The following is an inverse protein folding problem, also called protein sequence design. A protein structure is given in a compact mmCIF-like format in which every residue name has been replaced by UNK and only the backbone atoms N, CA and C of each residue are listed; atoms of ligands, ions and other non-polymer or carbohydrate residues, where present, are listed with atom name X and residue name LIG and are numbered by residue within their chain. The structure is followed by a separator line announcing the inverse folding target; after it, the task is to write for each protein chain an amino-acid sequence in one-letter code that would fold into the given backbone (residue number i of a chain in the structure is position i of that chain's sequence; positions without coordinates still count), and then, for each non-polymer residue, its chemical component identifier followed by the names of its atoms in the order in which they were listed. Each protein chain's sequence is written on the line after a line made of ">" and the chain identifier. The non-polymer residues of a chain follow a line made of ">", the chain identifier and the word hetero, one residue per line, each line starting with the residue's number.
data_IF_969262776573
#
_entry.id   IF_969262776573
#
_cell.length_a   1.000
_cell.length_b   1.000
_cell.length_c   1.000
_cell.angle_alpha   90.00
_cell.angle_beta   90.00
_cell.angle_gamma   90.00
#
_symmetry.space_group_name_H-M   'P 1'
#
loop_
_entity.id
_entity.type
_entity.pdbx_description
1 polymer ?
#
# COMPACT_ATOMS: atom_id res chain seq x y z
N UNK A 1 0.86 19.19 11.77
CA UNK A 1 -0.25 19.77 11.39
C UNK A 1 -1.25 19.55 12.94
N UNK A 2 -0.89 18.33 13.51
CA UNK A 2 -1.19 17.87 15.04
C UNK A 2 -0.48 18.22 16.01
N UNK A 3 -0.39 18.62 17.00
CA UNK A 3 0.24 19.19 18.09
C UNK A 3 -0.22 18.57 19.62
N UNK A 4 0.88 18.86 20.43
CA UNK A 4 0.58 18.40 22.23
C UNK A 4 0.37 16.65 22.10
N UNK A 5 -1.02 16.67 22.71
CA UNK A 5 -1.66 15.08 22.71
C UNK A 5 -1.85 14.13 21.66
N UNK A 6 -2.43 14.80 20.49
CA UNK A 6 -2.99 14.71 19.14
C UNK A 6 -1.56 13.99 18.28
N UNK A 7 -1.20 15.44 18.57
CA UNK A 7 0.59 14.66 17.97
C UNK A 7 1.67 13.54 18.82
N UNK A 8 1.22 13.26 20.08
CA UNK A 8 1.72 12.03 20.83
C UNK A 8 1.27 10.91 20.33
N UNK A 9 -0.08 10.84 20.51
CA UNK A 9 -0.88 9.65 19.91
C UNK A 9 -0.90 9.27 18.72
N UNK A 10 -0.76 10.52 17.59
CA UNK A 10 -0.25 9.95 16.17
C UNK A 10 0.78 9.07 15.91
N UNK A 11 2.08 10.10 16.75
CA UNK A 11 3.66 9.42 15.99
C UNK A 11 3.54 8.04 16.85
N UNK A 12 3.30 8.16 17.51
CA UNK A 12 3.33 6.23 18.94
C UNK A 12 2.44 5.35 17.98
N UNK A 13 1.46 5.74 17.34
CA UNK A 13 0.43 4.79 16.27
C UNK A 13 0.99 4.31 15.28
N UNK A 14 1.94 5.24 15.03
CA UNK A 14 2.24 5.15 13.77
C UNK A 14 3.90 4.29 13.78
N UNK A 15 3.98 4.20 14.99
CA UNK A 15 5.42 3.93 15.48
C UNK A 15 6.55 4.40 15.36
N UNK A 16 6.85 5.91 15.20
CA UNK A 16 7.60 6.98 15.20
C UNK A 16 8.23 7.38 16.76
N UNK A 17 7.84 6.27 17.63
CA UNK A 17 8.47 7.29 18.86
C UNK A 17 9.49 7.52 18.29
N UNK A 18 10.19 8.61 19.10
CA UNK A 18 11.36 9.04 19.65
C UNK A 18 12.45 9.80 18.32
N UNK A 19 11.12 10.27 16.85
CA UNK A 19 11.44 10.97 16.22
C UNK A 19 10.58 12.29 16.23
N UNK A 20 11.27 13.09 15.50
CA UNK A 20 10.50 14.61 15.66
C UNK A 20 9.99 14.50 14.30
N UNK A 21 8.84 15.48 14.29
CA UNK A 21 8.52 15.91 12.98
C UNK A 21 9.41 15.78 11.47
N UNK A 22 10.73 16.66 11.84
CA UNK A 22 11.47 17.08 10.56
C UNK A 22 12.14 15.90 10.12
N UNK A 23 12.59 14.72 10.96
CA UNK A 23 13.07 13.60 11.02
C UNK A 23 12.39 12.50 10.12
N UNK A 24 10.40 12.49 10.65
CA UNK A 24 9.64 11.75 10.10
C UNK A 24 9.16 12.25 8.29
N UNK A 25 9.37 13.42 8.26
CA UNK A 25 9.39 14.42 6.77
C UNK A 25 10.34 14.02 5.92
N UNK A 26 11.64 13.99 6.63
CA UNK A 26 12.46 14.14 5.71
C UNK A 26 12.68 12.22 5.20
N UNK A 27 12.05 11.48 6.21
CA UNK A 27 12.15 10.10 5.62
C UNK A 27 11.11 9.42 4.57
N UNK A 28 9.96 10.46 5.07
CA UNK A 28 9.39 9.84 4.05
C UNK A 28 9.43 10.30 2.65
N UNK A 29 10.33 11.63 2.28
CA UNK A 29 10.68 12.24 1.25
C UNK A 29 11.43 11.54 0.65
N UNK A 30 12.67 10.70 1.81
CA UNK A 30 13.62 9.46 0.95
C UNK A 30 12.85 8.57 0.51
N UNK A 31 12.04 7.91 1.12
CA UNK A 31 11.19 6.88 0.52
C UNK A 31 10.29 7.09 -0.33
N UNK A 32 9.66 8.41 -0.86
CA UNK A 32 8.72 8.53 -2.20
C UNK A 32 9.79 8.45 -3.32
N UNK A 33 10.80 8.97 -3.29
CA UNK A 33 12.18 9.44 -4.37
C UNK A 33 13.16 8.25 -4.30
N UNK A 34 13.48 7.53 -3.56
CA UNK A 34 14.11 5.77 -3.48
C UNK A 34 12.47 4.89 -4.27
N UNK A 35 11.58 4.18 -3.85
CA UNK A 35 10.86 3.67 -4.57
C UNK A 35 10.24 3.85 -5.45
N UNK A 36 10.21 5.45 -6.19
CA UNK A 36 9.26 5.40 -7.14
C UNK A 36 10.95 5.48 -8.70
N UNK A 37 11.93 5.49 -8.24
CA UNK A 37 12.75 4.88 -9.09
C UNK A 37 13.54 3.63 -9.27
N UNK A 38 13.22 3.11 -8.19
CA UNK A 38 13.95 1.78 -7.92
C UNK A 38 14.37 0.41 -8.56
N UNK A 39 13.20 0.53 -9.28
CA UNK A 39 13.24 -0.66 -10.43
C UNK A 39 12.56 -0.06 -11.39
N UNK A 40 12.91 -0.06 -12.93
CA UNK A 40 12.60 0.40 -14.20
C UNK A 40 11.40 -0.24 -14.73
N UNK A 41 11.52 -1.99 -14.34
CA UNK A 41 10.84 -2.42 -14.79
C UNK A 41 9.43 -2.78 -14.15
N UNK A 42 9.53 -1.99 -12.92
CA UNK A 42 8.39 -2.34 -12.10
C UNK A 42 7.29 -0.72 -11.80
N UNK A 43 5.94 -0.13 -12.21
CA UNK A 43 5.49 0.77 -11.97
C UNK A 43 5.15 0.78 -10.52
N UNK A 44 5.85 1.46 -9.84
CA UNK A 44 5.53 2.23 -8.47
C UNK A 44 4.85 3.47 -8.56
N UNK A 45 3.50 3.74 -8.19
CA UNK A 45 3.08 5.24 -8.44
C UNK A 45 2.71 5.24 -6.64
N UNK A 46 3.37 6.42 -5.78
CA UNK A 46 2.76 6.80 -4.80
C UNK A 46 2.34 7.97 -4.79
N UNK A 47 1.19 8.23 -4.70
CA UNK A 47 0.82 10.10 -4.97
C UNK A 47 -0.13 10.45 -3.93
N UNK A 48 -0.06 11.48 -2.93
CA UNK A 48 -0.69 12.08 -1.85
C UNK A 48 -1.41 13.61 -2.53
N UNK A 49 -2.61 13.41 -1.98
CA UNK A 49 -3.43 14.96 -2.27
C UNK A 49 -3.61 15.53 -1.27
N UNK A 50 -4.04 16.85 -0.58
CA UNK A 50 -4.85 17.49 0.23
C UNK A 50 -6.05 18.02 -0.35
N UNK A 51 -7.19 17.71 -0.02
CA UNK A 51 -8.53 18.55 -0.56
C UNK A 51 -8.97 18.96 0.56
N UNK A 52 -9.22 20.41 0.20
CA UNK A 52 -9.44 21.59 1.58
C UNK A 52 -10.63 22.00 1.30
N UNK A 53 -11.91 22.18 2.07
CA UNK A 53 -12.52 22.76 1.90
C UNK A 53 -12.45 24.36 1.71
N UNK A 54 -13.17 25.22 0.76
CA UNK A 54 -12.72 26.43 0.13
C UNK A 54 -14.03 26.86 1.08
N UNK A 55 -13.10 28.30 1.50
CA UNK A 55 -13.88 29.30 2.66
C UNK A 55 -13.05 29.29 3.96
N UNK A 56 -12.95 28.37 4.21
CA UNK A 56 -11.94 27.73 5.86
C UNK A 56 -10.26 28.35 5.26
N UNK A 57 -9.85 29.63 6.32
CA UNK A 57 -8.46 29.64 6.05
C UNK A 57 -7.63 28.42 6.75
N UNK A 58 -6.76 27.71 5.79
CA UNK A 58 -5.74 27.00 6.60
C UNK A 58 -4.19 27.56 6.61
N UNK A 59 -3.30 27.16 7.18
CA UNK A 59 -2.16 27.50 7.16
C UNK A 59 -1.00 27.24 6.49
N UNK A 60 -1.04 28.38 5.79
CA UNK A 60 -0.20 27.57 4.46
C UNK A 60 1.01 26.81 4.38
N UNK A 61 1.38 27.11 5.88
CA UNK A 61 3.28 26.31 6.02
C UNK A 61 2.69 25.17 6.38
N UNK A 62 1.27 24.90 6.90
CA UNK A 62 1.06 23.12 6.39
C UNK A 62 0.69 22.59 4.97
N UNK A 63 0.35 23.68 4.21
CA UNK A 63 0.11 22.69 2.95
C UNK A 63 1.78 22.89 2.33
N UNK A 64 2.45 23.69 2.51
CA UNK A 64 3.12 24.01 1.92
C UNK A 64 4.61 22.60 2.60
N UNK A 65 4.29 22.29 3.52
CA UNK A 65 4.56 21.11 4.11
C UNK A 65 4.22 19.99 3.44
N UNK A 66 3.34 19.57 3.14
CA UNK A 66 2.71 18.23 2.83
C UNK A 66 2.76 18.21 1.03
N UNK A 67 3.16 19.53 0.19
CA UNK A 67 3.65 19.39 -0.62
C UNK A 67 5.18 19.37 -0.86
N UNK A 68 5.95 19.76 -0.02
CA UNK A 68 7.35 19.36 0.39
C UNK A 68 7.58 18.06 0.18
N UNK A 69 7.09 17.55 1.53
CA UNK A 69 7.40 16.32 2.06
C UNK A 69 7.52 15.28 1.73
N UNK A 70 5.37 15.34 1.02
CA UNK A 70 4.43 14.08 0.49
C UNK A 70 4.59 14.27 -0.82
N UNK A 71 5.18 15.18 -1.92
CA UNK A 71 4.42 15.31 -3.17
C UNK A 71 3.03 15.83 -2.92
N UNK A 72 3.07 16.36 -2.35
CA UNK A 72 0.96 16.27 -2.36
C UNK A 72 0.59 17.22 -3.36
N UNK A 73 -0.85 17.14 -4.07
CA UNK A 73 -1.27 17.69 -4.70
C UNK A 73 -2.40 18.15 -3.58
N UNK A 74 -2.53 19.71 -3.95
CA UNK A 74 -3.30 20.33 -2.77
C UNK A 74 -4.15 20.96 -3.61
N UNK A 75 -5.74 21.55 -3.31
CA UNK A 75 -6.16 21.96 -4.26
C UNK A 75 -7.46 21.98 -3.07
N UNK A 76 -7.81 23.53 -3.08
CA UNK A 76 -8.84 23.99 -2.30
C UNK A 76 -10.31 23.41 -3.14
N UNK A 77 -11.46 23.06 -2.40
CA UNK A 77 -12.86 22.85 -3.34
C UNK A 77 -13.91 23.30 -2.85
N UNK A 78 -15.04 23.14 -2.90
CA UNK A 78 -15.95 23.48 -2.49
C UNK A 78 -17.14 22.56 -2.21
N UNK A 79 -17.23 21.78 -1.10
CA UNK A 79 -17.62 20.59 -0.63
C UNK A 79 -19.22 20.31 -0.75
N UNK A 80 -19.59 21.38 -0.85
CA UNK A 80 -20.98 21.50 -0.96
C UNK A 80 -21.67 21.76 -2.81
N UNK A 81 -20.45 21.63 -3.55
CA UNK A 81 -20.96 21.36 -4.90
C UNK A 81 -20.91 19.49 -5.51
N UNK A 82 -21.56 18.78 -5.92
CA UNK A 82 -21.66 17.35 -6.16
C UNK A 82 -20.69 17.06 -7.25
N UNK A 83 -20.23 18.07 -7.66
CA UNK A 83 -18.99 17.51 -8.74
C UNK A 83 -18.04 17.15 -7.95
N UNK A 84 -18.11 17.72 -6.87
CA UNK A 84 -16.69 17.80 -6.08
C UNK A 84 -16.07 16.23 -5.77
N UNK A 85 -17.41 15.45 -5.24
CA UNK A 85 -17.00 13.69 -4.93
C UNK A 85 -15.90 13.28 -6.13
N UNK A 86 -16.85 13.54 -7.43
CA UNK A 86 -16.66 13.40 -8.70
C UNK A 86 -14.43 13.31 -9.22
N UNK A 87 -14.15 14.67 -8.46
CA UNK A 87 -12.77 15.68 -8.70
C UNK A 87 -12.06 14.57 -7.71
N UNK A 88 -11.88 14.36 -6.52
CA UNK A 88 -11.61 13.62 -5.22
C UNK A 88 -11.31 12.34 -5.80
N UNK A 89 -12.40 11.66 -6.45
CA UNK A 89 -12.02 9.92 -6.84
C UNK A 89 -11.88 10.13 -7.95
N UNK A 90 -11.90 10.97 -9.02
CA UNK A 90 -11.34 11.05 -10.46
C UNK A 90 -9.99 11.00 -10.39
N UNK A 91 -9.17 12.02 -9.60
CA UNK A 91 -7.64 11.64 -9.09
C UNK A 91 -7.10 10.81 -8.46
N UNK A 92 -8.25 10.17 -7.83
CA UNK A 92 -7.58 8.80 -7.28
C UNK A 92 -7.73 7.71 -8.59
N UNK A 93 -8.98 7.48 -9.46
CA UNK A 93 -8.72 6.81 -10.09
C UNK A 93 -7.71 6.50 -11.39
N UNK A 94 -6.93 7.71 -11.70
CA UNK A 94 -6.07 8.38 -12.49
C UNK A 94 -4.28 7.94 -11.77
N UNK A 95 -4.50 8.29 -10.66
CA UNK A 95 -3.29 7.97 -10.12
C UNK A 95 -3.15 6.22 -9.62
N UNK A 96 -4.32 5.66 -9.78
CA UNK A 96 -4.40 4.16 -9.16
C UNK A 96 -4.46 3.31 -10.83
N UNK A 97 -4.43 3.62 -12.13
CA UNK A 97 -4.80 3.25 -13.07
C UNK A 97 -5.98 2.54 -13.63
N UNK A 98 -7.04 3.45 -13.11
CA UNK A 98 -8.79 2.83 -13.09
C UNK A 98 -8.86 1.72 -12.42
N UNK A 99 -7.71 1.37 -11.33
CA UNK A 99 -7.86 0.64 -10.01
C UNK A 99 -8.94 0.26 -8.75
N UNK A 100 -8.95 1.39 -8.44
CA UNK A 100 -9.88 2.20 -7.34
C UNK A 100 -10.91 3.75 -8.25
N UNK A 101 -11.31 3.09 -8.09
CA UNK A 101 -12.85 4.56 -8.66
C UNK A 101 -13.44 5.45 -7.36
N UNK A 102 -13.75 4.54 -6.99
CA UNK A 102 -14.81 4.81 -5.62
C UNK A 102 -14.14 5.15 -4.06
N UNK A 103 -13.91 6.29 -3.99
CA UNK A 103 -12.63 6.00 -3.10
C UNK A 103 -13.81 6.42 -1.46
N UNK A 104 -14.37 7.44 -1.88
CA UNK A 104 -15.00 8.33 -1.44
C UNK A 104 -17.16 8.21 -2.05
N UNK A 105 -18.00 7.62 -1.03
CA UNK A 105 -19.23 7.66 -1.48
C UNK A 105 -19.96 9.05 -1.46
N UNK A 106 -20.05 9.77 -0.46
CA UNK A 106 -20.07 11.69 0.07
C UNK A 106 -19.49 11.96 0.86
N UNK A 107 -19.70 13.30 0.53
CA UNK A 107 -19.18 14.26 1.34
C UNK A 107 -19.44 14.97 2.45
N UNK A 108 -19.57 14.68 3.43
CA UNK A 108 -20.69 15.16 4.86
C UNK A 108 -20.32 16.60 4.68
N UNK A 109 -21.35 17.21 5.12
CA UNK A 109 -21.56 18.61 5.42
C UNK A 109 -20.78 19.08 6.67
N UNK A 110 -20.00 18.69 7.46
CA UNK A 110 -18.89 18.57 8.32
C UNK A 110 -17.44 18.74 7.69
N UNK A 111 -17.43 17.88 6.64
CA UNK A 111 -15.84 17.84 6.09
C UNK A 111 -14.75 18.80 5.46
N UNK A 112 -14.23 19.08 6.60
CA UNK A 112 -13.19 20.25 6.06
C UNK A 112 -11.97 19.74 5.43
N UNK A 113 -11.50 18.54 5.47
CA UNK A 113 -10.13 18.15 4.61
C UNK A 113 -10.18 17.24 4.22
N UNK A 114 -9.81 16.20 3.52
CA UNK A 114 -9.26 15.13 3.01
C UNK A 114 -7.64 14.95 3.16
N UNK A 115 -7.40 13.81 3.76
CA UNK A 115 -5.69 13.66 3.40
C UNK A 115 -5.71 12.35 2.69
N UNK A 116 -5.56 12.38 1.39
CA UNK A 116 -5.54 11.02 0.43
C UNK A 116 -4.47 10.52 0.18
N UNK A 117 -3.91 9.53 0.24
CA UNK A 117 -2.69 8.38 0.04
C UNK A 117 -3.34 7.21 -1.32
N UNK A 118 -2.75 7.41 -2.72
CA UNK A 118 -3.03 6.58 -3.65
C UNK A 118 -2.08 6.18 -4.09
N UNK A 119 -1.93 4.23 -3.44
CA UNK A 119 -0.50 3.28 -4.02
C UNK A 119 -0.97 2.56 -5.32
N UNK A 120 -0.02 2.43 -6.66
CA UNK A 120 -0.66 1.66 -7.73
C UNK A 120 0.93 0.97 -7.80
N UNK A 121 0.92 -0.27 -7.68
CA UNK A 121 1.67 -1.04 -7.65
C UNK A 121 1.58 -2.18 -9.26
N UNK A 122 2.38 -2.42 -9.90
CA UNK A 122 2.64 -3.39 -10.95
C UNK A 122 3.76 -3.20 -11.44
N UNK A 123 4.20 -4.48 -11.13
CA UNK A 123 5.05 -5.50 -11.99
C UNK A 123 5.47 -6.69 -12.17
N UNK A 124 5.80 -6.71 -13.18
CA UNK A 124 6.26 -8.48 -14.20
C UNK A 124 6.67 -9.42 -13.26
N UNK A 125 6.25 -10.61 -13.21
CA UNK A 125 7.71 -11.32 -12.16
C UNK A 125 8.69 -11.42 -13.24
N UNK A 126 9.70 -11.49 -12.63
CA UNK A 126 11.51 -11.64 -13.07
C UNK A 126 10.90 -12.75 -14.05
N UNK A 127 10.56 -13.95 -13.08
CA UNK A 127 10.54 -15.21 -13.58
C UNK A 127 8.85 -15.58 -13.80
N UNK A 128 8.50 -15.08 -15.51
CA UNK A 128 7.34 -15.35 -15.56
C UNK A 128 6.97 -16.41 -15.58
N UNK A 129 5.49 -16.58 -15.36
CA UNK A 129 4.77 -18.12 -15.88
C UNK A 129 4.20 -18.42 -17.11
N UNK A 130 4.49 -19.59 -17.52
CA UNK A 130 4.01 -19.67 -18.82
C UNK A 130 2.74 -20.23 -19.29
N UNK A 131 1.86 -19.24 -19.75
CA UNK A 131 0.27 -19.30 -19.53
C UNK A 131 -0.46 -20.97 -20.37
N UNK A 132 0.38 -21.40 -21.59
CA UNK A 132 0.14 -22.63 -21.74
C UNK A 132 0.26 -23.95 -20.13
N UNK A 133 1.37 -23.48 -19.75
CA UNK A 133 1.63 -24.28 -18.23
C UNK A 133 0.42 -24.19 -17.39
N UNK A 134 -1.16 -23.05 -17.48
CA UNK A 134 -1.75 -22.71 -16.48
C UNK A 134 -2.92 -23.79 -16.50
N UNK A 135 -2.91 -24.55 -15.23
CA UNK A 135 -4.50 -25.76 -15.63
C UNK A 135 -5.08 -25.50 -14.49
N UNK A 136 -6.57 -26.14 -14.86
CA UNK A 136 -7.31 -26.13 -13.12
C UNK A 136 -6.99 -27.20 -12.37
N UNK A 137 -6.70 -26.59 -11.05
CA UNK A 137 -6.29 -27.42 -10.04
C UNK A 137 -7.10 -27.33 -9.19
N UNK A 138 -7.41 -28.36 -8.20
CA UNK A 138 -8.09 -28.10 -6.42
C UNK A 138 -7.51 -26.77 -5.70
N UNK A 139 -8.30 -25.98 -5.25
CA UNK A 139 -7.59 -24.95 -4.47
C UNK A 139 -9.01 -25.08 -3.11
N UNK A 140 -8.49 -25.19 -2.06
CA UNK A 140 -9.34 -25.30 -0.72
C UNK A 140 -9.16 -23.95 0.07
N UNK A 141 -10.59 -23.07 -0.13
CA UNK A 141 -11.23 -22.50 0.17
C UNK A 141 -10.50 -22.15 2.05
N UNK A 142 -10.65 -21.06 2.39
CA UNK A 142 -10.85 -20.90 3.65
C UNK A 142 -11.85 -21.36 4.61
N UNK A 143 -13.37 -21.75 3.86
CA UNK A 143 -14.41 -21.91 4.44
C UNK A 143 -14.53 -23.95 4.21
N UNK A 144 -13.26 -24.32 3.86
CA UNK A 144 -12.93 -25.83 3.10
C UNK A 144 -13.86 -26.21 2.34
N UNK A 145 -14.34 -24.98 1.29
CA UNK A 145 -14.85 -25.89 0.05
C UNK A 145 -14.01 -25.71 -1.21
N UNK A 146 -14.31 -26.48 -1.83
CA UNK A 146 -13.11 -27.00 -2.69
C UNK A 146 -13.22 -26.62 -4.26
N UNK A 147 -13.20 -25.27 -4.68
CA UNK A 147 -12.84 -24.96 -6.07
C UNK A 147 -12.01 -25.53 -7.07
N UNK A 148 -12.12 -25.38 -8.79
CA UNK A 148 -11.20 -25.28 -9.53
C UNK A 148 -10.81 -23.98 -9.52
N UNK A 149 -9.34 -23.65 -10.00
CA UNK A 149 -8.82 -22.38 -9.84
C UNK A 149 -7.62 -22.73 -10.76
N UNK A 150 -7.50 -21.70 -11.62
CA UNK A 150 -6.36 -21.55 -12.56
C UNK A 150 -4.88 -21.02 -11.83
N UNK A 151 -4.29 -22.76 -11.86
CA UNK A 151 -2.98 -22.46 -11.06
C UNK A 151 -1.87 -22.41 -12.04
N UNK A 152 -1.08 -21.46 -11.68
CA UNK A 152 0.62 -21.64 -12.33
C UNK A 152 1.25 -22.47 -12.33
N UNK A 153 2.29 -22.82 -12.82
CA UNK A 153 3.65 -23.68 -12.46
C UNK A 153 4.67 -22.88 -13.25
N UNK A 154 5.50 -23.06 -12.27
CA UNK A 154 7.16 -22.76 -12.93
C UNK A 154 7.78 -23.40 -12.16
N UNK A 155 8.97 -24.08 -12.83
CA UNK A 155 10.07 -24.80 -12.25
C UNK A 155 11.72 -23.94 -12.63
N UNK A 156 12.32 -23.05 -11.41
CA UNK A 156 13.19 -22.15 -11.53
C UNK A 156 13.82 -22.25 -10.06
N UNK A 157 14.94 -21.59 -10.12
CA UNK A 157 15.31 -21.51 -8.59
C UNK A 157 15.41 -20.39 -7.98
N UNK A 158 14.34 -20.22 -7.17
CA UNK A 158 13.84 -19.06 -6.15
C UNK A 158 14.45 -19.33 -4.61
N UNK A 159 14.69 -18.49 -4.39
CA UNK A 159 14.46 -17.88 -2.58
C UNK A 159 13.36 -18.60 -1.81
N UNK A 160 13.50 -19.64 -1.15
CA UNK A 160 13.14 -20.26 -0.12
C UNK A 160 12.82 -20.75 1.33
N UNK A 161 11.72 -20.67 1.99
CA UNK A 161 12.39 -21.54 3.52
C UNK A 161 10.53 -22.08 3.37
N UNK A 162 11.47 -23.28 4.32
CA UNK A 162 10.44 -24.59 4.80
C UNK A 162 10.90 -25.05 5.61
N UNK A 163 9.86 -24.72 7.16
CA UNK A 163 9.50 -25.33 8.48
C UNK A 163 8.43 -26.63 8.48
N UNK A 164 8.40 -26.75 10.15
CA UNK A 164 7.29 -27.98 9.90
C UNK A 164 5.60 -26.97 10.17
N UNK A 165 5.60 -25.53 10.37
CA UNK A 165 4.35 -24.42 10.13
C UNK A 165 4.52 -24.09 9.17
N UNK A 166 5.18 -23.86 8.13
CA UNK A 166 5.20 -22.81 7.26
C UNK A 166 6.10 -23.36 6.28
N UNK A 167 5.86 -22.96 4.77
CA UNK A 167 6.85 -22.75 3.90
C UNK A 167 6.41 -20.97 3.24
N UNK A 168 7.57 -20.95 2.79
CA UNK A 168 7.89 -18.97 2.14
C UNK A 168 8.53 -19.29 0.89
N UNK A 169 7.83 -18.53 0.04
CA UNK A 169 9.07 -18.23 -1.28
C UNK A 169 8.84 -16.85 -1.54
N UNK A 170 9.84 -16.15 -2.40
CA UNK A 170 10.55 -14.98 -2.77
C UNK A 170 10.02 -14.57 -3.93
N UNK A 171 9.38 -14.34 -4.91
CA UNK A 171 8.98 -14.35 -5.98
C UNK A 171 9.54 -12.81 -6.66
N UNK A 172 10.31 -12.56 -7.20
CA UNK A 172 10.89 -11.31 -7.45
C UNK A 172 10.32 -11.00 -8.80
N UNK A 173 10.10 -9.72 -8.51
CA UNK A 173 9.69 -8.65 -9.99
C UNK A 173 10.65 -8.17 -10.61
N UNK A 174 10.40 -7.53 -11.93
CA UNK A 174 11.49 -7.14 -12.68
C UNK A 174 13.09 -7.29 -12.48
N UNK A 175 13.49 -5.99 -12.56
CA UNK A 175 15.66 -5.88 -12.22
C UNK A 175 15.36 -6.93 -10.41
N UNK A 176 14.53 -6.80 -9.79
CA UNK A 176 14.67 -7.97 -8.51
C UNK A 176 14.40 -7.21 -7.14
N UNK A 177 14.20 -5.54 -7.58
CA UNK A 177 14.09 -4.71 -6.19
C UNK A 177 12.86 -5.05 -5.09
N UNK A 178 11.86 -5.26 -5.92
CA UNK A 178 10.76 -5.70 -5.46
C UNK A 178 10.06 -6.83 -5.52
N UNK A 179 9.99 -7.62 -4.54
CA UNK A 179 9.54 -8.94 -4.25
C UNK A 179 7.99 -9.31 -3.63
N UNK A 180 7.57 -10.51 -4.19
CA UNK A 180 6.50 -10.89 -3.12
C UNK A 180 6.60 -11.86 -2.49
N UNK A 181 6.29 -12.27 -0.86
CA UNK A 181 6.48 -12.89 -0.38
C UNK A 181 4.95 -13.84 -0.14
N UNK A 182 5.34 -14.83 -0.92
CA UNK A 182 4.17 -15.90 -0.53
C UNK A 182 4.19 -17.08 0.73
N UNK A 183 3.85 -17.25 1.78
CA UNK A 183 3.65 -17.85 2.62
C UNK A 183 2.06 -18.95 2.40
N UNK A 184 2.80 -20.18 2.77
CA UNK A 184 1.59 -21.22 2.89
C UNK A 184 1.68 -21.72 4.68
N UNK A 185 0.70 -22.29 5.21
CA UNK A 185 1.20 -22.74 6.09
C UNK A 185 0.83 -24.10 6.17
N UNK A 186 2.02 -25.41 6.80
CA UNK A 186 2.44 -26.34 6.75
C UNK A 186 0.86 -27.09 7.44
N UNK A 187 0.80 -28.80 7.49
CA UNK A 187 -0.52 -28.98 7.45
C UNK A 187 -0.69 -29.33 8.94
N UNK A 188 -0.05 -28.24 9.98
CA UNK A 188 -0.45 -27.92 11.47
C UNK A 188 -1.27 -27.11 11.52
N UNK A 189 -1.04 -26.13 10.89
CA UNK A 189 -1.34 -24.53 11.02
C UNK A 189 -3.09 -23.85 10.34
N UNK A 190 -3.53 -25.14 9.73
CA UNK A 190 -4.94 -25.13 9.29
C UNK A 190 -6.06 -24.98 10.19
N UNK A 191 -5.77 -24.73 11.34
CA UNK A 191 -6.30 -24.48 12.57
C UNK A 191 -6.25 -22.74 12.96
N UNK A 192 -7.04 -21.83 12.66
CA UNK A 192 -6.39 -20.81 12.46
C UNK A 192 -5.69 -20.03 13.99
N UNK A 193 -4.34 -19.16 13.41
CA UNK A 193 -4.02 -18.75 14.52
C UNK A 193 -3.08 -17.61 14.08
N UNK A 194 -2.95 -16.58 13.22
CA UNK A 194 -2.24 -15.67 12.78
C UNK A 194 -1.94 -14.77 14.06
N UNK A 195 -0.68 -14.73 14.63
CA UNK A 195 -0.13 -14.28 15.52
C UNK A 195 1.51 -14.40 15.64
N UNK A 196 1.96 -12.98 16.47
CA UNK A 196 3.48 -12.93 15.95
C UNK A 196 4.34 -13.80 16.72
N UNK A 197 5.08 -14.41 16.09
CA UNK A 197 6.10 -15.47 17.16
C UNK A 197 7.50 -14.83 16.70
N UNK A 198 8.03 -14.61 17.58
CA UNK A 198 9.44 -14.00 17.39
C UNK A 198 10.57 -14.80 17.02
N UNK A 199 11.51 -13.84 16.45
CA UNK A 199 12.69 -15.08 15.53
C UNK A 199 13.44 -15.86 16.73
N UNK A 200 13.64 -16.97 16.44
CA UNK A 200 15.13 -17.43 17.16
C UNK A 200 16.03 -17.70 16.36
N UNK A 201 17.02 -16.99 16.72
CA UNK A 201 18.70 -16.84 15.73
C UNK A 201 18.78 -18.06 16.02
N UNK A 202 19.32 -18.73 14.88
CA UNK A 202 20.36 -19.42 14.09
C UNK A 202 21.96 -19.44 14.73
N UNK A 203 22.46 -20.27 15.56
CA UNK A 203 23.46 -20.65 15.90
C UNK A 203 24.55 -21.12 14.65
#
# INVERSE_FOLDING_TARGET
>A
GADGETWTQMRDALGFEGLDEPAINAGYRDMIDLLGGLDPHVQLGIANSVWARAGIAFYEDFLDRTRTWFDAYVEELDFSDPATLGVINGWVEDRTNGRIRDLIDEIPDEAIMYLVNAIYFNGDWRYQFDRDETRPLPFTRANRQVVQAETMGIETDLRYFMDSDVSVVELPYGGGAFTAIATLGGARSSSGAVGPRAPRRAS
#
